data_IF_622277988530
#
_entry.id   IF_622277988530
#
_cell.length_a   1.000
_cell.length_b   1.000
_cell.length_c   1.000
_cell.angle_alpha   90.00
_cell.angle_beta   90.00
_cell.angle_gamma   90.00
#
_symmetry.space_group_name_H-M   'P 1'
#
loop_
_entity.id
_entity.type
_entity.pdbx_description
1 polymer ?
#
# COMPACT_ATOMS: atom_id res chain seq x y z
N UNK A 1 -1.95 16.60 -10.11
CA UNK A 1 -1.96 16.97 -8.43
C UNK A 1 -2.24 15.47 -7.38
N UNK A 2 -2.46 14.47 -7.42
CA UNK A 2 -2.88 13.18 -7.18
C UNK A 2 -1.76 11.76 -7.41
N UNK A 3 -0.60 12.48 -7.73
CA UNK A 3 0.68 11.87 -8.67
C UNK A 3 1.30 11.09 -7.29
N UNK A 4 1.39 12.31 -6.49
CA UNK A 4 2.20 11.81 -5.22
C UNK A 4 1.55 10.33 -4.68
N UNK A 5 0.33 10.34 -4.27
CA UNK A 5 -0.65 9.31 -3.70
C UNK A 5 -0.33 8.07 -4.68
N UNK A 6 -0.25 8.32 -6.13
CA UNK A 6 -0.35 6.79 -7.01
C UNK A 6 1.51 6.39 -6.89
N UNK A 7 1.97 7.36 -7.00
CA UNK A 7 3.67 7.17 -6.56
C UNK A 7 3.99 6.08 -5.51
N UNK A 8 3.47 6.89 -4.17
CA UNK A 8 3.18 5.85 -2.87
C UNK A 8 3.21 4.71 -2.28
N UNK A 9 1.81 3.95 -3.61
CA UNK A 9 0.82 3.15 -3.79
C UNK A 9 1.94 1.80 -4.53
N UNK A 10 2.91 2.74 -5.54
CA UNK A 10 3.68 1.96 -6.32
C UNK A 10 5.39 1.36 -5.52
N UNK A 11 5.61 2.35 -4.74
CA UNK A 11 6.40 2.05 -4.00
C UNK A 11 5.91 0.79 -2.43
N UNK A 12 4.95 0.98 -1.96
CA UNK A 12 4.31 -0.14 -1.65
C UNK A 12 3.74 -1.49 -1.85
N UNK A 13 3.88 -1.58 -3.48
CA UNK A 13 3.23 -2.85 -3.89
C UNK A 13 4.94 -3.18 -4.18
N UNK A 14 6.17 -2.29 -4.64
CA UNK A 14 7.21 -2.95 -4.39
C UNK A 14 7.90 -3.84 -3.24
N UNK A 15 7.64 -3.19 -2.55
CA UNK A 15 7.89 -3.26 -1.27
C UNK A 15 7.28 -4.84 -0.41
N UNK A 16 5.70 -5.28 -0.55
CA UNK A 16 5.69 -6.21 -0.27
C UNK A 16 5.58 -7.26 -1.08
N UNK A 17 5.74 -7.10 -2.46
CA UNK A 17 6.19 -8.47 -3.70
C UNK A 17 7.12 -8.80 -3.93
N UNK A 18 8.05 -8.11 -3.83
CA UNK A 18 9.74 -8.40 -3.98
C UNK A 18 10.46 -8.02 -2.67
N UNK A 19 10.81 -6.91 -2.18
CA UNK A 19 11.38 -6.47 -0.43
C UNK A 19 11.58 -7.26 0.08
N UNK A 20 9.86 -7.83 0.87
CA UNK A 20 9.76 -8.34 1.95
C UNK A 20 10.09 -9.70 1.68
N UNK A 21 9.39 -10.70 0.53
CA UNK A 21 9.69 -12.21 0.55
C UNK A 21 10.79 -12.71 -0.10
N UNK A 22 11.86 -11.55 -0.53
CA UNK A 22 13.23 -12.13 -0.67
C UNK A 22 14.28 -12.04 0.02
N UNK A 23 14.07 -10.67 1.53
CA UNK A 23 14.35 -11.15 2.75
C UNK A 23 14.09 -12.12 3.37
N UNK A 24 12.82 -12.50 3.46
CA UNK A 24 12.72 -13.78 3.87
C UNK A 24 13.38 -15.26 3.73
N UNK A 25 13.49 -15.12 1.97
CA UNK A 25 14.24 -16.33 1.50
C UNK A 25 15.40 -15.90 1.90
N UNK A 26 16.65 -14.56 2.01
CA UNK A 26 17.78 -14.52 2.59
C UNK A 26 18.08 -14.98 3.89
N UNK A 27 17.09 -15.13 4.89
CA UNK A 27 17.31 -15.17 6.16
C UNK A 27 17.55 -17.15 6.53
N UNK A 28 18.58 -17.05 6.61
CA UNK A 28 19.29 -18.82 6.75
C UNK A 28 18.96 -19.61 7.91
N UNK A 29 18.28 -18.74 9.04
CA UNK A 29 17.35 -19.00 10.36
C UNK A 29 15.90 -19.89 9.72
N UNK A 30 15.44 -19.40 8.57
CA UNK A 30 13.78 -19.20 8.78
C UNK A 30 13.84 -20.29 7.46
N UNK A 31 15.14 -19.99 6.27
CA UNK A 31 14.71 -21.08 4.83
C UNK A 31 15.09 -22.69 5.94
N UNK A 32 15.65 -22.63 6.78
CA UNK A 32 16.33 -23.82 7.15
C UNK A 32 15.48 -24.84 8.34
N UNK A 33 14.44 -23.97 8.51
CA UNK A 33 13.43 -24.29 9.32
C UNK A 33 11.88 -24.65 8.49
N UNK A 34 11.55 -23.42 7.78
CA UNK A 34 10.57 -23.75 6.80
C UNK A 34 11.05 -23.76 5.42
N UNK A 35 11.02 -24.47 4.69
CA UNK A 35 12.11 -24.45 3.21
C UNK A 35 10.53 -23.77 2.02
N UNK A 36 9.33 -24.24 2.65
CA UNK A 36 8.24 -23.47 1.84
C UNK A 36 7.79 -21.92 2.48
N UNK A 37 8.17 -21.48 3.01
CA UNK A 37 7.69 -19.75 3.69
C UNK A 37 7.11 -19.31 3.28
N UNK A 38 7.73 -18.89 1.75
CA UNK A 38 7.46 -17.91 0.80
C UNK A 38 6.30 -18.21 0.07
N UNK A 39 5.21 -19.64 -0.12
CA UNK A 39 4.53 -20.03 -0.57
C UNK A 39 3.40 -19.55 0.87
N UNK A 40 3.62 -20.31 1.82
CA UNK A 40 2.86 -19.65 3.11
C UNK A 40 2.36 -17.84 3.05
N UNK A 41 3.85 -17.12 3.08
CA UNK A 41 3.49 -15.59 2.65
C UNK A 41 2.24 -15.31 1.62
N UNK A 42 2.44 -16.12 0.56
CA UNK A 42 1.55 -15.61 -0.90
C UNK A 42 0.47 -16.29 -0.47
N UNK A 43 0.03 -16.83 0.00
CA UNK A 43 -0.99 -17.86 0.08
C UNK A 43 -1.91 -16.56 1.52
N UNK A 44 -1.21 -16.25 2.63
CA UNK A 44 -1.88 -15.45 3.64
C UNK A 44 -2.13 -13.98 2.59
N UNK A 45 -1.26 -13.80 1.64
CA UNK A 45 -1.40 -12.52 1.26
C UNK A 45 -2.44 -12.51 0.32
N UNK A 46 -2.92 -13.53 -0.70
CA UNK A 46 -4.06 -13.73 -0.81
C UNK A 46 -5.38 -13.44 0.02
N UNK A 47 -5.26 -14.56 0.64
CA UNK A 47 -6.51 -14.11 1.70
C UNK A 47 -6.95 -12.69 2.52
N UNK A 48 -5.92 -12.25 2.71
CA UNK A 48 -5.97 -10.77 3.03
C UNK A 48 -6.46 -10.03 1.77
N UNK A 49 -5.93 -10.37 0.85
CA UNK A 49 -6.54 -9.49 -0.08
C UNK A 49 -7.86 -9.37 -0.53
N UNK A 50 -8.31 -11.12 -0.60
CA UNK A 50 -9.57 -11.07 -0.69
C UNK A 50 -10.58 -11.04 0.16
N UNK A 51 -10.43 -10.97 1.14
CA UNK A 51 -10.86 -10.91 2.38
C UNK A 51 -10.77 -9.16 2.83
N UNK A 52 -10.01 -8.47 2.17
CA UNK A 52 -10.01 -6.75 2.49
C UNK A 52 -10.88 -6.39 1.29
N UNK A 53 -11.61 -6.97 -0.04
CA UNK A 53 -12.25 -6.79 -0.93
C UNK A 53 -13.43 -7.05 -0.83
N UNK A 54 -13.68 -7.81 0.00
CA UNK A 54 -14.93 -8.54 0.47
C UNK A 54 -15.73 -7.64 1.68
N UNK A 55 -14.80 -7.46 2.22
CA UNK A 55 -15.44 -6.25 3.84
C UNK A 55 -15.07 -4.89 3.33
N UNK A 56 -14.39 -4.21 2.18
CA UNK A 56 -14.77 -2.76 1.31
C UNK A 56 -15.57 -2.57 0.86
N UNK A 57 -15.99 -3.44 0.12
CA UNK A 57 -17.61 -3.55 -0.92
C UNK A 57 -18.80 -3.19 -0.13
N UNK A 58 -19.19 -3.90 0.98
CA UNK A 58 -20.47 -3.68 1.50
C UNK A 58 -20.27 -2.10 2.34
N UNK A 59 -18.51 -1.82 2.87
CA UNK A 59 -18.70 -0.55 3.91
C UNK A 59 -18.87 0.73 3.48
N UNK A 60 -18.20 0.68 1.23
CA UNK A 60 -18.32 1.54 0.75
C UNK A 60 -20.00 1.75 0.24
N UNK A 61 -20.82 0.83 0.63
CA UNK A 61 -22.17 0.72 0.24
C UNK A 61 -23.00 1.43 1.92
N UNK A 62 -22.50 1.14 2.29
CA UNK A 62 -23.13 1.69 4.09
C UNK A 62 -23.09 3.05 4.38
N UNK A 63 -22.00 3.61 4.24
CA UNK A 63 -21.85 5.14 4.37
C UNK A 63 -21.69 6.05 3.31
N UNK A 64 -22.40 6.81 3.51
CA UNK A 64 -22.03 8.09 1.96
C UNK A 64 -20.82 8.26 2.22
N UNK A 65 -19.63 8.82 1.43
CA UNK A 65 -18.63 9.38 1.26
C UNK A 65 -17.13 8.57 2.02
N UNK A 66 -17.77 7.33 2.12
CA UNK A 66 -16.91 6.36 2.86
C UNK A 66 -15.36 5.73 1.81
N UNK A 67 -15.79 5.62 1.08
CA UNK A 67 -14.78 4.99 -0.44
C UNK A 67 -13.57 6.62 -0.55
N UNK A 68 -13.83 7.46 -0.04
CA UNK A 68 -12.95 8.39 -0.43
C UNK A 68 -11.86 9.02 1.28
N UNK A 69 -12.17 9.78 2.13
CA UNK A 69 -11.22 10.27 2.74
C UNK A 69 -11.25 9.27 4.23
N UNK A 70 -12.69 8.37 4.77
CA UNK A 70 -12.32 7.40 5.64
C UNK A 70 -11.21 6.26 5.26
N UNK A 71 -11.44 5.75 4.29
CA UNK A 71 -10.57 4.34 3.60
C UNK A 71 -9.26 4.87 3.25
N UNK A 72 -8.82 6.41 2.99
CA UNK A 72 -7.49 6.81 3.08
C UNK A 72 -6.59 6.50 4.31
N UNK A 73 -7.36 7.27 5.42
CA UNK A 73 -7.13 7.06 6.83
C UNK A 73 -6.62 5.47 7.56
N UNK A 74 -8.22 5.15 6.89
CA UNK A 74 -7.89 3.63 7.22
C UNK A 74 -6.56 3.00 6.78
N UNK A 75 -6.22 2.66 5.32
CA UNK A 75 -5.44 2.61 4.46
C UNK A 75 -4.05 3.03 4.60
N UNK A 76 -4.15 4.21 4.90
CA UNK A 76 -2.12 4.98 5.82
C UNK A 76 -1.98 4.11 6.88
N UNK A 77 -3.25 3.83 8.25
CA UNK A 77 -3.08 3.02 9.16
C UNK A 77 -2.24 2.22 9.14
N UNK A 78 -2.77 1.19 8.31
CA UNK A 78 -2.37 -0.02 7.88
C UNK A 78 -1.06 -0.15 7.19
N UNK A 79 -1.00 0.67 6.23
CA UNK A 79 0.40 0.82 6.23
C UNK A 79 1.35 1.00 6.72
N UNK A 80 1.11 1.97 7.82
CA UNK A 80 2.27 2.71 9.04
C UNK A 80 2.41 1.22 10.03
N UNK A 81 1.32 0.74 10.15
CA UNK A 81 1.46 -0.06 11.31
C UNK A 81 2.32 -1.67 10.41
N UNK A 82 2.24 -1.82 9.64
CA UNK A 82 2.53 -2.78 8.66
C UNK A 82 4.18 -2.57 8.15
N UNK A 83 4.81 -1.79 8.35
CA UNK A 83 6.06 -0.50 7.90
C UNK A 83 6.67 -1.20 9.17
N UNK A 84 5.92 -0.94 10.60
CA UNK A 84 6.96 -1.41 11.44
C UNK A 84 6.96 -2.40 12.09
N UNK A 85 6.15 -3.24 11.63
CA UNK A 85 6.06 -4.60 12.12
C UNK A 85 6.93 -5.32 11.14
N UNK A 86 7.19 -5.08 9.53
CA UNK A 86 7.77 -5.56 9.05
C UNK A 86 9.95 -5.39 9.39
N UNK A 87 9.95 -4.12 10.11
CA UNK A 87 10.92 -3.48 10.79
C UNK A 87 10.94 -4.34 12.32
N UNK A 88 10.42 -5.24 12.75
CA UNK A 88 10.57 -5.94 14.13
C UNK A 88 10.70 -6.80 13.75
N UNK A 89 10.26 -7.48 12.36
CA UNK A 89 10.36 -9.08 11.56
C UNK A 89 11.38 -9.33 10.89
N UNK A 90 12.25 -8.52 10.39
CA UNK A 90 13.18 -8.54 9.32
C UNK A 90 14.62 -7.93 9.98
N UNK A 91 15.71 -8.38 10.55
CA UNK A 91 16.84 -7.75 11.14
C UNK A 91 17.45 -7.10 9.56
N UNK A 92 18.52 -6.12 10.15
CA UNK A 92 18.40 -5.15 8.97
C UNK A 92 19.42 -5.44 7.51
N UNK A 93 20.06 -6.57 8.01
CA UNK A 93 21.06 -6.90 6.66
C UNK A 93 20.69 -8.13 6.14
N UNK A 94 19.09 -8.63 5.68
CA UNK A 94 18.91 -9.50 5.38
C UNK A 94 18.03 -9.19 4.01
N UNK A 95 18.69 -8.37 3.55
CA UNK A 95 18.39 -7.52 2.18
C UNK A 95 19.43 -8.01 1.61
N UNK A 96 20.69 -8.00 1.94
CA UNK A 96 21.88 -8.13 0.81
C UNK A 96 23.25 -9.37 1.27
N UNK A 97 22.79 -9.81 2.68
CA UNK A 97 23.48 -10.95 2.78
C UNK A 97 22.65 -11.77 3.60
N UNK A 98 22.91 -13.14 3.37
CA UNK A 98 22.68 -14.44 4.15
C UNK A 98 23.16 -14.26 5.47
N UNK A 99 22.16 -13.53 6.62
CA UNK A 99 22.93 -13.44 7.59
C UNK A 99 22.11 -14.15 8.44
N UNK A 100 23.45 -14.65 9.56
CA UNK A 100 22.90 -15.45 10.69
C UNK A 100 22.13 -15.06 12.29
N UNK A 101 22.37 -13.46 12.01
CA UNK A 101 21.92 -12.90 13.28
C UNK A 101 20.49 -13.32 13.41
N UNK A 102 20.29 -13.20 14.48
CA UNK A 102 18.66 -13.40 15.68
C UNK A 102 18.02 -12.30 15.09
N UNK A 103 17.05 -12.15 14.23
CA UNK A 103 15.86 -11.03 14.67
C UNK A 103 15.64 -10.93 16.44
N UNK A 104 15.29 -9.71 16.22
CA UNK A 104 14.96 -9.00 17.87
C UNK A 104 13.54 -9.89 18.10
N UNK A 105 12.45 -10.56 17.24
CA UNK A 105 11.60 -11.70 17.56
C UNK A 105 11.87 -13.04 16.81
N UNK A 106 12.23 -13.91 17.34
CA UNK A 106 12.26 -15.18 16.87
C UNK A 106 11.08 -15.27 15.87
N UNK A 107 11.53 -15.80 14.54
CA UNK A 107 10.63 -15.24 13.31
C UNK A 107 9.95 -16.76 13.24
N UNK A 108 8.32 -16.86 14.05
CA UNK A 108 7.69 -17.40 13.97
C UNK A 108 6.83 -17.64 12.67
N UNK A 109 6.32 -18.57 12.56
CA UNK A 109 5.57 -18.85 11.12
C UNK A 109 4.31 -17.85 11.28
N UNK A 110 3.39 -17.81 12.35
CA UNK A 110 2.45 -16.75 12.52
C UNK A 110 2.80 -15.79 12.52
N UNK A 111 3.38 -14.68 12.70
CA UNK A 111 3.82 -13.38 12.43
C UNK A 111 4.04 -12.91 11.02
N UNK A 112 4.24 -13.99 10.25
CA UNK A 112 4.75 -13.75 9.00
C UNK A 112 3.92 -14.13 7.94
N UNK A 113 2.96 -14.47 8.03
CA UNK A 113 1.54 -15.19 7.77
C UNK A 113 0.67 -13.61 8.22
N UNK A 114 0.98 -13.07 9.35
CA UNK A 114 -0.08 -12.07 9.99
C UNK A 114 0.63 -10.67 8.96
N UNK A 115 1.76 -10.53 8.60
CA UNK A 115 2.51 -9.44 8.28
C UNK A 115 1.73 -9.46 6.67
N UNK A 116 1.77 -11.16 6.14
CA UNK A 116 1.42 -11.09 4.69
C UNK A 116 -0.65 -10.80 4.56
N UNK A 117 -1.04 -10.94 5.76
CA UNK A 117 -2.13 -10.81 5.49
C UNK A 117 -2.89 -9.46 5.75
N UNK A 118 -1.59 -8.64 6.65
CA UNK A 118 -2.05 -7.26 6.69
C UNK A 118 -1.80 -6.61 5.42
N UNK A 119 -0.68 -7.25 4.71
CA UNK A 119 -0.23 -6.52 3.85
C UNK A 119 -1.37 -6.21 2.20
N UNK A 120 -1.69 -7.64 2.17
CA UNK A 120 -2.83 -8.04 1.25
C UNK A 120 -4.00 -7.48 1.53
N UNK A 121 -4.60 -7.32 2.91
CA UNK A 121 -5.68 -6.37 3.47
C UNK A 121 -5.67 -4.71 3.14
N UNK A 122 -4.26 -4.07 3.07
CA UNK A 122 -3.52 -2.86 2.67
C UNK A 122 -3.63 -2.46 1.42
N UNK A 123 -3.21 -3.61 0.57
CA UNK A 123 -3.43 -3.49 -0.86
C UNK A 123 -5.01 -3.36 -1.40
N UNK A 124 -5.58 -4.33 -1.21
CA UNK A 124 -6.67 -4.28 -1.57
C UNK A 124 -7.65 -2.97 -0.61
N UNK A 125 -7.38 -2.04 0.40
CA UNK A 125 -7.61 -0.91 0.55
C UNK A 125 -7.05 -0.02 0.02
N UNK A 126 -6.29 0.39 -0.90
CA UNK A 126 -5.73 1.15 -1.64
C UNK A 126 -6.18 0.98 -3.18
N UNK A 127 -6.42 -0.06 -3.37
CA UNK A 127 -6.74 0.01 -5.06
C UNK A 127 -8.16 0.44 -4.63
N UNK A 128 -8.64 -0.24 -3.80
CA UNK A 128 -10.78 0.80 -3.68
C UNK A 128 -10.45 1.95 -3.89
N UNK A 129 -9.05 2.28 -2.53
CA UNK A 129 -9.73 4.08 -2.81
C UNK A 129 -9.15 4.63 -4.10
N UNK A 130 -8.24 3.71 -4.25
CA UNK A 130 -7.66 4.40 -6.11
C UNK A 130 -8.91 4.65 -6.92
N UNK A 131 -9.43 3.64 -7.17
CA UNK A 131 -11.15 3.39 -8.12
C UNK A 131 -12.14 4.51 -7.46
N UNK A 132 -12.20 4.86 -6.14
CA UNK A 132 -13.30 6.08 -5.33
C UNK A 132 -12.63 7.18 -6.47
N UNK A 133 -11.13 7.37 -6.02
CA UNK A 133 -10.64 9.09 -6.52
C UNK A 133 -11.10 9.32 -7.80
N UNK A 134 -10.48 8.03 -8.46
CA UNK A 134 -10.37 7.96 -9.86
C UNK A 134 -11.68 8.59 -10.59
N UNK A 135 -12.73 7.86 -10.24
CA UNK A 135 -14.69 8.07 -10.39
C UNK A 135 -14.59 8.91 -9.57
N UNK A 136 -14.37 9.73 -8.62
CA UNK A 136 -14.61 11.16 -8.28
C UNK A 136 -13.76 12.44 -9.72
N UNK A 137 -12.30 12.01 -10.33
CA UNK A 137 -11.66 13.09 -10.98
C UNK A 137 -12.20 13.98 -11.79
N UNK A 138 -12.79 12.15 -12.86
CA UNK A 138 -12.95 12.72 -14.00
C UNK A 138 -14.65 11.72 -14.00
N UNK A 139 -15.63 12.39 -13.73
CA UNK A 139 -17.02 11.52 -14.23
C UNK A 139 -16.94 11.31 -15.35
N UNK A 140 -17.49 9.66 -15.40
CA UNK A 140 -17.68 9.04 -16.88
C UNK A 140 -16.47 9.18 -17.36
N UNK A 141 -15.11 9.10 -17.29
CA UNK A 141 -13.89 9.03 -17.63
C UNK A 141 -12.92 7.99 -16.43
N UNK A 142 -13.84 7.82 -15.80
CA UNK A 142 -13.02 6.97 -14.80
C UNK A 142 -11.90 5.67 -14.98
N UNK A 143 -12.24 5.23 -16.37
CA UNK A 143 -11.07 4.08 -16.85
C UNK A 143 -10.40 4.69 -17.66
N UNK A 144 -10.13 5.67 -18.10
CA UNK A 144 -8.98 6.39 -18.53
C UNK A 144 -8.02 7.24 -17.35
N UNK A 145 -8.94 7.84 -16.27
CA UNK A 145 -8.15 8.07 -14.91
C UNK A 145 -7.04 7.17 -14.28
N UNK A 146 -8.11 6.05 -14.06
CA UNK A 146 -7.23 4.94 -13.29
C UNK A 146 -6.29 3.61 -14.40
N UNK A 147 -6.30 4.08 -15.61
CA UNK A 147 -5.13 4.13 -16.39
C UNK A 147 -3.71 4.27 -16.07
N UNK A 148 -4.17 5.89 -16.41
CA UNK A 148 -3.47 6.82 -15.85
C UNK A 148 -2.63 6.71 -14.40
N UNK A 149 -3.29 6.50 -13.62
CA UNK A 149 -2.59 6.15 -11.80
C UNK A 149 -2.19 4.71 -12.07
N UNK A 150 -2.63 3.84 -12.82
CA UNK A 150 -1.39 2.43 -12.69
C UNK A 150 -0.40 2.39 -13.51
N UNK A 151 -0.10 3.60 -14.57
CA UNK A 151 0.83 3.86 -15.36
C UNK A 151 2.33 4.45 -14.39
N UNK A 152 1.94 5.52 -13.56
CA UNK A 152 2.99 6.05 -12.75
C UNK A 152 3.10 5.19 -11.18
N UNK A 153 1.97 4.25 -11.05
CA UNK A 153 2.21 3.12 -9.92
C UNK A 153 3.67 1.94 -10.59
N UNK A 154 3.24 1.79 -11.71
CA UNK A 154 4.24 1.22 -12.72
C UNK A 154 5.64 1.89 -12.64
N UNK A 155 6.05 3.27 -13.07
CA UNK A 155 7.20 3.59 -12.77
C UNK A 155 7.47 3.42 -11.56
N UNK A 156 7.01 4.23 -10.77
CA UNK A 156 7.58 3.68 -9.05
C UNK A 156 7.96 2.73 -8.75
N UNK A 157 7.14 1.94 -8.97
CA UNK A 157 7.47 0.13 -8.29
C UNK A 157 8.67 -0.30 -9.05
N UNK A 158 8.66 0.34 -10.64
CA UNK A 158 9.56 -0.30 -11.48
C UNK A 158 11.64 0.36 -10.89
N UNK A 159 11.33 1.63 -10.69
CA UNK A 159 12.44 2.51 -9.72
C UNK A 159 12.78 1.72 -8.56
N UNK A 160 11.96 1.30 -7.45
CA UNK A 160 12.39 0.57 -6.50
C UNK A 160 12.97 -0.61 -6.72
N UNK A 161 12.72 -1.18 -7.64
CA UNK A 161 12.91 -2.59 -8.09
C UNK A 161 14.29 -2.14 -8.29
N UNK A 162 14.79 -1.67 -9.10
CA UNK A 162 15.95 -1.44 -9.34
C UNK A 162 16.90 -0.98 -8.55
N UNK A 163 16.36 -0.37 -7.78
CA UNK A 163 17.40 0.72 -6.28
C UNK A 163 17.41 -0.79 -5.10
N UNK A 164 16.37 -1.97 -5.63
CA UNK A 164 16.13 -2.77 -4.30
C UNK A 164 17.29 -3.33 -3.68
N UNK A 165 18.54 -3.86 -4.79
CA UNK A 165 19.93 -4.68 -4.17
C UNK A 165 20.55 -3.62 -3.74
N UNK A 166 20.29 -2.04 -3.66
CA UNK A 166 21.34 -1.24 -3.32
C UNK A 166 20.70 -0.82 -2.03
N UNK A 167 20.05 -1.34 -1.21
CA UNK A 167 19.28 -0.89 -0.38
C UNK A 167 18.56 -1.37 0.78
N UNK A 168 19.38 -1.15 2.07
CA UNK A 168 19.35 -1.87 3.40
C UNK A 168 17.74 -1.53 4.20
N UNK A 169 17.06 -2.52 4.16
CA UNK A 169 15.87 -2.51 4.64
C UNK A 169 15.09 -1.34 5.50
N UNK A 170 16.12 -0.27 6.59
CA UNK A 170 15.37 0.68 6.81
C UNK A 170 15.87 1.71 5.97
N UNK A 171 16.50 1.65 4.76
CA UNK A 171 16.51 2.55 4.18
C UNK A 171 15.07 2.93 3.15
N UNK A 172 14.69 1.20 2.83
CA UNK A 172 13.38 1.10 2.35
C UNK A 172 11.98 1.71 3.02
N UNK A 173 12.24 1.46 4.73
CA UNK A 173 11.33 1.78 5.23
C UNK A 173 11.31 3.56 5.65
N UNK A 174 12.43 4.40 5.80
CA UNK A 174 12.56 5.58 5.81
C UNK A 174 11.89 6.33 4.80
N UNK A 175 12.26 6.00 3.11
CA UNK A 175 11.46 6.26 1.97
C UNK A 175 9.70 5.57 2.17
N UNK A 176 9.39 5.05 2.32
CA UNK A 176 8.04 4.67 2.45
C UNK A 176 7.38 5.37 3.36
N UNK A 177 7.89 5.78 4.91
CA UNK A 177 7.19 6.46 5.57
C UNK A 177 7.49 7.94 5.01
N UNK A 178 8.20 8.33 4.63
CA UNK A 178 8.67 9.45 4.10
C UNK A 178 7.15 10.43 3.05
N UNK A 179 7.23 8.92 2.00
CA UNK A 179 6.44 8.98 0.62
C UNK A 179 5.04 8.87 1.24
N UNK A 180 4.63 7.88 2.43
CA UNK A 180 3.43 7.99 2.51
C UNK A 180 3.17 9.31 3.46
N UNK A 181 3.80 10.21 4.41
CA UNK A 181 3.58 11.47 5.09
C UNK A 181 3.22 12.34 4.19
N UNK A 182 4.21 12.04 2.83
CA UNK A 182 3.65 13.26 1.60
C UNK A 182 2.63 12.74 0.82
N UNK A 183 2.51 11.60 0.41
CA UNK A 183 1.11 11.47 0.35
C UNK A 183 -0.14 11.73 0.89
N UNK A 184 -0.22 11.89 2.48
CA UNK A 184 -1.14 12.52 3.04
C UNK A 184 -1.39 13.68 2.77
N UNK A 185 -0.39 14.58 2.78
CA UNK A 185 -0.44 16.56 2.97
C UNK A 185 -1.04 16.34 1.60
N UNK A 186 -0.58 15.99 0.09
CA UNK A 186 -1.19 15.81 -0.75
C UNK A 186 -2.49 15.36 -1.05
N UNK A 187 -2.93 14.20 -0.45
CA UNK A 187 -3.90 13.77 -0.47
C UNK A 187 -4.87 14.96 0.46
N UNK A 188 -4.80 16.00 1.37
CA UNK A 188 -5.80 16.64 2.50
C UNK A 188 -5.67 18.18 1.25
N UNK A 189 -4.40 18.27 0.65
CA UNK A 189 -4.74 19.78 -0.38
C UNK A 189 -5.89 19.10 -1.14
N UNK A 190 -5.61 17.81 -2.29
CA UNK A 190 -6.67 17.76 -3.40
C UNK A 190 -8.11 17.61 -3.40
N UNK A 191 -8.34 16.59 -1.96
CA UNK A 191 -9.52 16.56 -1.35
C UNK A 191 -10.34 17.81 -1.22
N UNK A 192 -9.56 19.09 -0.72
CA UNK A 192 -10.27 20.32 -0.72
C UNK A 192 -10.22 21.00 -1.54
N UNK A 193 -9.45 20.33 -2.65
CA UNK A 193 -9.68 21.15 -4.04
C UNK A 193 -11.25 20.50 -5.10
N UNK A 194 -11.00 19.38 -5.01
CA UNK A 194 -12.58 18.27 -5.49
C UNK A 194 -13.54 19.16 -4.38
N UNK A 195 -13.98 19.07 -3.81
CA UNK A 195 -15.18 19.54 -2.76
C UNK A 195 -15.19 21.15 -3.20
N UNK A 196 -13.98 21.90 -3.34
CA UNK A 196 -14.43 23.26 -3.68
C UNK A 196 -15.03 23.35 -5.37
N UNK A 197 -14.34 22.43 -6.28
CA UNK A 197 -14.92 22.42 -7.66
C UNK A 197 -16.36 21.86 -7.45
N UNK A 198 -16.59 20.82 -6.59
CA UNK A 198 -18.05 20.28 -6.32
C UNK A 198 -18.94 21.62 -5.96
N UNK A 199 -18.42 21.75 -5.20
CA UNK A 199 -19.52 23.27 -4.60
C UNK A 199 -19.62 24.09 -5.57
N UNK A 200 -19.25 24.74 -6.45
CA UNK A 200 -19.26 25.83 -7.42
C UNK A 200 -19.96 25.05 -8.37
N UNK A 201 -19.66 24.03 -8.81
CA UNK A 201 -21.09 23.59 -9.80
C UNK A 201 -21.88 22.79 -9.54
N UNK A 202 -22.30 22.80 -8.29
CA UNK A 202 -23.42 23.00 -7.56
C UNK A 202 -24.12 23.93 -7.05
N UNK A 203 -23.70 25.37 -6.83
CA UNK A 203 -23.94 26.01 -7.02
C UNK A 203 -24.28 27.03 -8.42
N UNK A 204 -23.72 27.16 -9.78
CA UNK A 204 -23.94 27.03 -10.77
C UNK A 204 -25.34 26.08 -11.47
N UNK A 205 -25.41 25.32 -10.89
CA UNK A 205 -27.15 24.72 -11.13
C UNK A 205 -27.70 25.04 -10.39
N UNK A 206 -27.51 25.55 -9.53
CA UNK A 206 -28.95 26.43 -8.45
C UNK A 206 -29.31 27.43 -8.81
N UNK A 207 -28.78 28.50 -9.92
CA UNK A 207 -28.92 29.38 -11.00
C UNK A 207 -30.38 29.18 -12.09
N UNK A 208 -31.55 29.36 -11.25
CA UNK A 208 -32.00 29.83 -12.51
C UNK A 208 -32.39 30.34 -13.40
N UNK A 209 -32.05 30.38 -14.25
CA UNK A 209 -32.23 31.00 -15.76
C UNK A 209 -33.36 31.87 -15.58
#
# INVERSE_FOLDING_TARGET
MFIPRFLNHGLFFSFYINIYPTSLQFSTILANRHPMLTAYYSFAMCAGTSIGGLVIAPLNKAFHDFGLRPLYYITMGIQLVTYVIALFTVPNLSTAEPTGESAFLEPHLIWVCLVAFLLGFGDSANTASNTVICSRLVPGRASHTYSAARFYIGIASALIFFCSPLLTMKMHAIILISTTILSAVTFNLAVKQVEKREEIERNEKKLPL
#
